data_IF_341386880190
#
_entry.id   IF_341386880190
#
_cell.length_a   1.000
_cell.length_b   1.000
_cell.length_c   1.000
_cell.angle_alpha   90.00
_cell.angle_beta   90.00
_cell.angle_gamma   90.00
#
_symmetry.space_group_name_H-M   'P 1'
#
loop_
_entity.id
_entity.type
_entity.pdbx_description
1 polymer ?
#
# COMPACT_ATOMS: atom_id res chain seq x y z
N UNK A 1 19.09 -2.34 0.06
CA UNK A 1 18.07 -2.59 -0.82
C UNK A 1 16.80 -2.06 0.75
N UNK A 2 16.37 -0.89 0.32
CA UNK A 2 15.16 -0.33 0.86
C UNK A 2 13.85 -1.71 1.00
N UNK A 3 13.43 -1.84 2.33
CA UNK A 3 12.53 -2.74 2.36
C UNK A 3 10.88 -2.65 1.65
N UNK A 4 10.86 -3.80 0.57
CA UNK A 4 9.61 -3.79 -0.20
C UNK A 4 8.29 -3.01 0.28
N UNK A 5 7.61 -3.57 1.50
CA UNK A 5 6.89 -3.20 2.34
C UNK A 5 6.90 -1.58 2.77
N UNK A 6 7.77 -1.14 2.98
CA UNK A 6 8.41 -0.20 3.42
C UNK A 6 8.23 1.41 2.17
N UNK A 7 9.49 0.73 0.47
CA UNK A 7 8.57 1.45 -0.29
C UNK A 7 7.09 1.28 -0.81
N UNK A 8 6.61 0.61 -0.80
CA UNK A 8 5.07 0.46 -1.02
C UNK A 8 4.44 1.44 -0.25
N UNK A 9 4.54 1.55 1.10
CA UNK A 9 4.04 2.26 2.11
C UNK A 9 4.17 3.95 1.89
N UNK A 10 5.26 4.10 1.56
CA UNK A 10 5.73 5.83 1.00
C UNK A 10 5.32 6.09 -0.53
N UNK A 11 4.78 4.89 -1.39
CA UNK A 11 4.10 5.37 -2.24
C UNK A 11 2.73 5.74 -2.10
N UNK A 12 1.97 5.00 -1.27
CA UNK A 12 0.80 4.82 -0.89
C UNK A 12 0.27 6.07 -0.34
N UNK A 13 1.21 6.34 0.71
CA UNK A 13 1.13 7.66 1.48
C UNK A 13 1.21 8.77 0.71
N UNK A 14 2.30 9.01 -0.40
CA UNK A 14 2.42 10.18 -1.35
C UNK A 14 1.39 10.24 -1.99
N UNK A 15 0.52 9.12 -2.81
CA UNK A 15 -0.64 9.09 -3.45
C UNK A 15 -2.08 9.95 -3.07
N UNK A 16 -2.03 9.12 -1.63
CA UNK A 16 -2.90 9.39 -0.92
C UNK A 16 -3.05 10.80 -0.11
N UNK A 17 -2.06 11.09 0.08
CA UNK A 17 -1.93 12.57 0.56
C UNK A 17 -1.18 13.65 0.43
N UNK A 18 -0.46 13.37 -0.16
CA UNK A 18 0.53 14.17 -1.27
C UNK A 18 -0.04 14.42 -2.24
N UNK A 19 -1.30 13.77 -2.82
CA UNK A 19 -1.47 14.24 -4.27
C UNK A 19 -0.60 13.80 -5.51
N UNK A 20 0.36 13.21 -5.11
CA UNK A 20 1.59 12.17 -6.10
C UNK A 20 0.84 11.41 -7.07
N UNK A 21 1.09 11.65 -8.47
CA UNK A 21 1.07 10.46 -9.02
C UNK A 21 1.41 9.19 -8.89
N UNK A 22 0.63 8.47 -9.01
CA UNK A 22 0.99 6.69 -8.39
C UNK A 22 1.95 5.91 -9.33
N UNK A 23 1.68 6.61 -10.71
CA UNK A 23 2.97 6.13 -11.78
C UNK A 23 4.36 6.90 -11.80
N UNK A 24 4.32 7.80 -11.70
CA UNK A 24 5.62 8.62 -11.54
C UNK A 24 6.16 8.37 -10.02
N UNK A 25 5.73 7.96 -8.80
CA UNK A 25 5.69 7.86 -7.26
C UNK A 25 6.37 6.30 -7.34
N UNK A 26 5.55 5.61 -7.80
CA UNK A 26 6.18 3.55 -8.30
C UNK A 26 6.77 3.85 -9.25
N UNK A 27 7.29 4.86 -9.98
CA UNK A 27 8.68 4.36 -11.21
C UNK A 27 10.01 4.48 -10.53
N UNK A 28 9.36 6.09 -9.83
CA UNK A 28 10.97 6.58 -8.47
C UNK A 28 10.98 5.66 -7.77
N UNK A 29 10.15 4.75 -7.67
CA UNK A 29 10.57 4.03 -5.58
C UNK A 29 10.68 2.20 -6.39
N UNK A 30 10.45 2.17 -7.78
CA UNK A 30 11.45 0.79 -7.71
C UNK A 30 12.43 0.83 -8.95
N UNK A 31 13.01 2.17 -8.89
CA UNK A 31 14.55 2.71 -9.75
C UNK A 31 15.45 1.24 -8.62
N UNK A 32 16.37 1.03 -9.39
CA UNK A 32 17.06 -0.43 -8.84
C UNK A 32 17.24 -1.42 -8.18
N UNK A 33 15.15 -1.82 -7.91
CA UNK A 33 14.83 -2.86 -7.17
C UNK A 33 15.08 -3.94 -8.71
N UNK A 34 15.14 -5.22 -7.61
CA UNK A 34 15.15 -6.46 -8.42
C UNK A 34 13.92 -6.63 -8.35
N UNK A 35 13.94 -7.77 -9.67
CA UNK A 35 12.14 -7.64 -10.39
C UNK A 35 11.35 -8.52 -9.54
N UNK A 36 11.60 -9.10 -8.93
CA UNK A 36 10.77 -9.89 -7.71
C UNK A 36 9.82 -8.75 -6.48
N UNK A 37 11.01 -8.04 -5.84
CA UNK A 37 10.37 -6.88 -5.23
C UNK A 37 9.50 -5.79 -6.23
N UNK A 38 9.83 -5.37 -7.41
CA UNK A 38 8.96 -4.80 -8.16
C UNK A 38 7.65 -4.78 -8.65
N UNK A 39 7.90 -6.46 -8.72
CA UNK A 39 5.99 -7.68 -8.89
C UNK A 39 5.31 -7.47 -7.56
N UNK A 40 6.71 -7.60 -6.42
CA UNK A 40 5.26 -7.40 -5.12
C UNK A 40 5.15 -5.91 -4.70
N UNK A 41 5.77 -4.85 -4.73
CA UNK A 41 5.99 -3.12 -4.39
C UNK A 41 4.27 -2.70 -5.52
N UNK A 42 4.61 -3.04 -6.86
CA UNK A 42 3.37 -2.72 -7.93
C UNK A 42 1.74 -3.84 -7.52
N UNK A 43 2.12 -4.64 -7.10
CA UNK A 43 0.93 -5.56 -6.68
C UNK A 43 0.09 -4.74 -5.49
N UNK A 44 1.18 -4.91 -4.49
CA UNK A 44 0.48 -4.55 -3.25
C UNK A 44 -0.06 -2.99 -3.44
N UNK A 45 0.85 -1.69 -3.56
CA UNK A 45 0.34 -0.57 -4.38
C UNK A 45 -1.25 -0.84 -4.50
N UNK A 46 -1.21 -0.59 -5.89
CA UNK A 46 -2.27 -0.70 -7.14
C UNK A 46 -3.39 -1.65 -6.15
N UNK A 47 -3.55 -2.71 -5.79
CA UNK A 47 -4.44 -3.77 -4.96
C UNK A 47 -4.84 -2.54 -3.96
N UNK A 48 -4.18 -2.05 -3.01
CA UNK A 48 -4.58 -1.03 -2.40
C UNK A 48 -5.24 -0.11 -2.68
N UNK A 49 -4.59 0.81 -3.66
CA UNK A 49 -5.36 1.86 -4.50
C UNK A 49 -7.11 1.35 -4.56
N UNK A 50 -6.83 0.19 -5.39
CA UNK A 50 -8.17 0.01 -6.04
C UNK A 50 -9.20 -0.60 -5.30
N UNK A 51 -8.59 -1.77 -3.97
CA UNK A 51 -9.74 -1.95 -3.07
C UNK A 51 -10.11 -1.16 -2.00
N UNK A 52 -9.04 0.53 -2.02
CA UNK A 52 -9.44 1.36 -1.00
C UNK A 52 -10.95 1.15 -0.23
N UNK A 53 -11.91 1.46 -0.71
CA UNK A 53 -13.17 1.32 -0.16
C UNK A 53 -13.23 0.28 0.11
N UNK A 54 -13.11 -1.25 -0.05
CA UNK A 54 -13.30 -2.50 0.42
C UNK A 54 -12.57 -2.70 2.05
N UNK A 55 -11.09 -2.33 1.54
CA UNK A 55 -10.14 -2.32 2.78
C UNK A 55 -10.82 -1.54 3.76
N UNK A 56 -11.04 -0.41 3.89
CA UNK A 56 -11.75 0.83 4.78
C UNK A 56 -12.95 0.35 5.30
N UNK A 57 -13.96 -0.37 4.40
CA UNK A 57 -15.00 -1.37 5.19
C UNK A 57 -14.93 -1.97 5.93
N UNK A 58 -13.49 -3.21 5.80
CA UNK A 58 -13.22 -4.17 5.97
C UNK A 58 -12.76 -3.57 7.50
N UNK A 59 -11.76 -2.50 7.66
CA UNK A 59 -10.98 -2.31 8.25
C UNK A 59 -12.06 -1.78 9.66
N UNK A 60 -12.71 -0.77 9.56
CA UNK A 60 -13.96 0.10 9.89
C UNK A 60 -14.81 -0.74 10.87
N UNK A 61 -14.83 -2.30 10.48
CA UNK A 61 -15.87 -3.09 11.47
C UNK A 61 -14.77 -3.57 12.80
N UNK A 62 -13.66 -3.29 12.57
CA UNK A 62 -12.72 -4.06 13.64
C UNK A 62 -12.35 -2.39 14.54
N UNK A 63 -12.64 -1.28 13.91
CA UNK A 63 -11.69 0.21 14.95
C UNK A 63 -12.83 0.46 15.43
N UNK A 64 -12.63 0.32 16.59
CA UNK A 64 -13.35 1.55 18.25
C UNK A 64 -13.38 2.88 17.70
N UNK A 65 -12.37 3.62 16.89
CA UNK A 65 -12.59 5.18 17.07
C UNK A 65 -11.72 5.35 15.96
N UNK A 66 -11.41 6.86 15.63
CA UNK A 66 -10.64 7.07 14.79
C UNK A 66 -9.11 7.02 15.03
N UNK A 67 -8.54 6.34 13.28
CA UNK A 67 -7.19 5.94 13.50
C UNK A 67 -6.15 7.28 13.06
N UNK A 68 -5.09 7.60 12.88
CA UNK A 68 -4.01 7.95 12.35
C UNK A 68 -3.90 7.88 11.27
N UNK A 69 -4.26 8.98 9.95
CA UNK A 69 -4.47 8.36 8.59
C UNK A 69 -2.96 7.49 7.88
N UNK A 70 -1.53 7.31 8.99
CA UNK A 70 -0.52 6.83 8.17
C UNK A 70 -0.23 5.44 8.84
N UNK A 71 -1.24 5.46 10.07
CA UNK A 71 -1.69 3.95 10.59
C UNK A 71 -3.00 2.74 9.81
N UNK A 72 -3.82 4.07 9.32
CA UNK A 72 -4.53 3.51 8.04
C UNK A 72 -4.07 2.82 6.82
N UNK A 73 -3.09 3.47 6.81
CA UNK A 73 -2.28 2.92 5.48
C UNK A 73 -2.04 2.16 5.90
N UNK A 74 -1.01 1.49 6.67
CA UNK A 74 -0.39 0.76 7.17
C UNK A 74 -1.71 -0.58 7.41
N UNK A 75 -3.29 -0.55 7.73
CA UNK A 75 -3.77 -1.54 8.19
C UNK A 75 -4.37 -1.76 6.40
N UNK A 76 -4.59 -0.90 5.65
CA UNK A 76 -4.61 -1.05 4.47
C UNK A 76 -4.22 -2.16 3.56
N UNK A 77 -2.64 -1.79 3.94
CA UNK A 77 -1.35 -2.69 3.21
C UNK A 77 -1.64 -3.76 3.89
N UNK A 78 -1.47 -4.28 5.56
CA UNK A 78 -1.67 -5.56 5.69
C UNK A 78 -2.82 -6.27 5.87
N UNK A 79 -3.78 -5.66 5.29
CA UNK A 79 -5.45 -6.64 5.13
C UNK A 79 -5.23 -7.01 4.31
N UNK A 80 -4.85 -6.35 3.21
CA UNK A 80 -4.97 -6.43 1.37
C UNK A 80 -4.15 -7.93 1.67
N UNK A 81 -2.55 -7.63 1.89
CA UNK A 81 -2.25 -8.74 2.10
C UNK A 81 -2.45 -10.08 2.24
N UNK A 82 -3.28 -9.79 3.47
CA UNK A 82 -4.12 -11.23 4.50
C UNK A 82 -5.14 -11.82 3.64
N UNK A 83 -5.83 -10.91 2.92
CA UNK A 83 -7.23 -11.36 2.24
C UNK A 83 -7.16 -11.43 0.28
N UNK A 84 -6.16 -10.69 -0.22
CA UNK A 84 -5.84 -10.78 -1.76
C UNK A 84 -4.35 -10.82 -2.06
N UNK A 85 -3.17 -11.50 -1.45
CA UNK A 85 -1.93 -11.99 -1.70
C UNK A 85 -1.59 -13.62 -1.50
N UNK A 86 -1.55 -14.55 -2.33
CA UNK A 86 -1.99 -15.84 -2.02
C UNK A 86 -0.59 -16.03 -1.35
N UNK A 87 1.17 -15.44 -2.06
CA UNK A 87 1.78 -16.11 -1.16
C UNK A 87 2.74 -14.34 -0.91
N UNK A 88 2.83 -14.53 0.70
CA UNK A 88 3.26 -13.17 1.56
C UNK A 88 5.03 -13.39 1.56
#
# INVERSE_FOLDING_TARGET
MKNSRLTAFEVINGVLRENAYSNLSLEKALDGAENKDKAFVTRLVYGVLERKLTLDYVINIYLKSKTKPKIKILLYMGTYQILFMDKV
#
